data_IF_287116493085
#
_entry.id   IF_287116493085
#
_cell.length_a   1.000
_cell.length_b   1.000
_cell.length_c   1.000
_cell.angle_alpha   90.00
_cell.angle_beta   90.00
_cell.angle_gamma   90.00
#
_symmetry.space_group_name_H-M   'P 1'
#
loop_
_entity.id
_entity.type
_entity.pdbx_description
1 polymer ?
#
# COMPACT_ATOMS: atom_id res chain seq x y z
N UNK A 1 2.38 28.69 21.12
CA UNK A 1 1.40 28.62 19.75
C UNK A 1 0.77 29.94 19.10
N UNK A 2 1.73 30.23 18.12
CA UNK A 2 1.07 31.40 17.64
C UNK A 2 -0.45 31.00 16.89
N UNK A 3 -1.40 32.01 16.53
CA UNK A 3 -2.65 32.22 16.49
C UNK A 3 -3.00 31.97 15.17
N UNK A 4 -1.97 32.21 14.17
CA UNK A 4 -1.89 31.65 13.12
C UNK A 4 -1.51 29.95 12.57
N UNK A 5 -0.50 29.36 13.90
CA UNK A 5 -0.28 28.06 13.64
C UNK A 5 -2.04 27.38 14.31
N UNK A 6 -2.38 28.03 15.20
CA UNK A 6 -3.84 26.84 15.43
C UNK A 6 -4.63 27.00 15.10
N UNK A 7 -5.07 28.01 14.16
CA UNK A 7 -5.82 28.54 12.88
C UNK A 7 -5.63 27.06 11.25
N UNK A 8 -3.77 27.18 10.87
CA UNK A 8 -3.82 26.47 10.26
C UNK A 8 -3.78 24.73 10.35
N UNK A 9 -3.65 24.53 11.46
CA UNK A 9 -3.79 23.05 12.61
C UNK A 9 -5.46 22.78 12.67
N UNK A 10 -6.52 23.71 12.62
CA UNK A 10 -7.73 23.37 12.72
C UNK A 10 -8.21 23.14 11.29
N UNK A 11 -7.83 24.00 10.32
CA UNK A 11 -8.03 23.97 8.56
C UNK A 11 -7.15 22.84 8.21
N UNK A 12 -6.14 22.28 8.36
CA UNK A 12 -5.45 20.70 8.25
C UNK A 12 -6.63 19.52 8.61
N UNK A 13 -6.70 20.11 10.14
CA UNK A 13 -7.41 18.90 10.27
C UNK A 13 -9.09 18.89 9.83
N UNK A 14 -9.65 19.52 10.15
CA UNK A 14 -10.93 19.32 8.94
C UNK A 14 -11.09 18.70 7.10
N UNK A 15 -9.88 18.95 6.78
CA UNK A 15 -9.13 18.51 5.88
C UNK A 15 -8.93 16.74 5.71
N UNK A 16 -8.21 16.89 6.80
CA UNK A 16 -7.95 15.79 7.33
C UNK A 16 -9.10 14.73 7.45
N UNK A 17 -9.87 15.22 8.53
CA UNK A 17 -11.30 14.42 8.55
C UNK A 17 -12.08 14.41 7.24
N UNK A 18 -12.58 14.86 6.25
CA UNK A 18 -12.93 14.27 5.43
C UNK A 18 -12.43 13.33 4.66
N UNK A 19 -10.80 13.61 4.64
CA UNK A 19 -10.01 12.15 4.01
C UNK A 19 -10.34 11.06 4.38
N UNK A 20 -10.26 10.83 5.85
CA UNK A 20 -10.42 10.03 6.22
C UNK A 20 -11.99 9.52 6.53
N UNK A 21 -12.95 9.74 6.49
CA UNK A 21 -14.35 9.66 6.01
C UNK A 21 -14.06 9.31 4.69
N UNK A 22 -13.80 9.63 3.91
CA UNK A 22 -13.46 9.11 2.49
C UNK A 22 -12.58 7.60 2.55
N UNK A 23 -11.51 7.37 4.05
CA UNK A 23 -11.03 6.05 3.53
C UNK A 23 -12.32 4.99 4.40
N UNK A 24 -12.96 5.37 5.39
CA UNK A 24 -14.09 4.69 5.61
C UNK A 24 -14.80 4.09 4.47
N UNK A 25 -15.37 4.95 3.88
CA UNK A 25 -16.27 4.46 2.79
C UNK A 25 -15.46 3.72 1.65
N UNK A 26 -14.06 3.74 1.53
CA UNK A 26 -13.28 2.95 0.46
C UNK A 26 -12.84 1.72 1.22
N UNK A 27 -12.72 1.78 2.56
CA UNK A 27 -12.86 0.35 2.98
C UNK A 27 -13.88 -0.15 3.06
N UNK A 28 -15.06 0.08 3.52
CA UNK A 28 -16.44 -0.52 3.30
C UNK A 28 -16.68 -0.82 1.71
N UNK A 29 -16.52 -0.10 0.43
CA UNK A 29 -16.37 -0.62 -0.28
C UNK A 29 -15.75 -2.21 -1.11
N UNK A 30 -14.52 -2.41 -0.38
CA UNK A 30 -13.79 -3.63 -0.38
C UNK A 30 -14.72 -4.71 0.60
N UNK A 31 -14.97 -4.12 1.64
CA UNK A 31 -15.67 -5.13 2.55
C UNK A 31 -16.71 -5.82 2.68
N UNK A 32 -17.89 -4.32 2.95
CA UNK A 32 -19.68 -4.63 3.23
C UNK A 32 -20.10 -4.12 2.11
N UNK A 33 -19.88 -3.59 0.83
CA UNK A 33 -20.95 -2.87 0.08
C UNK A 33 -21.64 -4.14 -0.63
N UNK A 34 -22.98 -3.34 -0.92
CA UNK A 34 -23.84 -4.24 -1.82
C UNK A 34 -23.30 -4.14 -3.42
N UNK A 35 -23.49 -5.20 -3.80
CA UNK A 35 -22.58 -5.03 -5.14
C UNK A 35 -23.79 -3.89 -5.80
N UNK A 36 -24.89 -3.27 -5.90
CA UNK A 36 -25.25 -2.25 -7.10
C UNK A 36 -24.93 -0.90 -5.84
N UNK A 37 -23.84 -1.05 -5.25
CA UNK A 37 -23.85 -0.03 -4.33
C UNK A 37 -22.40 0.88 -4.69
N UNK A 38 -21.65 0.44 -5.85
CA UNK A 38 -20.49 0.82 -6.39
C UNK A 38 -20.62 1.92 -6.62
N UNK A 39 -21.30 2.23 -7.98
CA UNK A 39 -21.89 3.39 -8.69
C UNK A 39 -21.47 4.29 -7.64
N UNK A 40 -22.81 4.54 -6.62
CA UNK A 40 -22.99 5.91 -5.62
C UNK A 40 -21.98 5.58 -5.10
N UNK A 41 -20.63 4.35 -4.62
CA UNK A 41 -19.83 4.82 -3.77
C UNK A 41 -19.09 5.59 -4.22
N UNK A 42 -18.66 5.72 -6.12
CA UNK A 42 -17.66 6.31 -6.50
C UNK A 42 -18.12 8.07 -6.51
N UNK A 43 -19.36 8.21 -6.12
CA UNK A 43 -20.25 9.49 -6.47
C UNK A 43 -19.85 10.60 -4.94
N UNK A 44 -19.96 9.53 -4.22
CA UNK A 44 -19.61 9.64 -2.49
C UNK A 44 -18.06 10.39 -2.36
N UNK A 45 -17.33 9.04 -3.14
CA UNK A 45 -15.96 9.20 -3.05
C UNK A 45 -15.46 10.45 -3.53
N UNK A 46 -15.63 10.80 -4.30
CA UNK A 46 -15.59 12.10 -5.81
C UNK A 46 -15.28 13.25 -5.01
N UNK A 47 -16.91 13.50 -4.61
CA UNK A 47 -17.81 14.56 -3.57
C UNK A 47 -16.60 14.71 -2.70
N UNK A 48 -16.38 13.60 -1.61
CA UNK A 48 -15.47 13.82 -0.80
C UNK A 48 -14.14 14.66 -1.07
N UNK A 49 -13.31 13.86 -1.61
CA UNK A 49 -12.87 14.22 -2.40
C UNK A 49 -12.24 15.64 -3.20
N UNK A 50 -13.21 15.71 -3.56
CA UNK A 50 -13.32 17.32 -4.49
C UNK A 50 -13.37 18.61 -2.86
N UNK A 51 -14.33 18.33 -1.96
CA UNK A 51 -14.40 19.02 -0.69
C UNK A 51 -13.12 19.31 -0.08
N UNK A 52 -12.28 18.51 -0.03
CA UNK A 52 -11.34 18.49 0.88
C UNK A 52 -9.77 19.31 0.02
N UNK A 53 -10.12 19.14 -1.10
CA UNK A 53 -9.09 19.86 -2.00
C UNK A 53 -10.10 21.29 -2.04
N UNK A 54 -11.07 21.59 -2.41
CA UNK A 54 -11.19 22.88 -2.39
C UNK A 54 -11.30 23.47 -0.78
N UNK A 55 -11.29 22.76 0.04
CA UNK A 55 -11.26 23.37 1.67
C UNK A 55 -9.59 23.99 1.61
N UNK A 56 -8.67 22.84 1.05
CA UNK A 56 -7.44 22.72 1.38
C UNK A 56 -6.56 23.71 0.44
N UNK A 57 -7.16 24.55 -0.65
CA UNK A 57 -6.51 24.83 -1.67
C UNK A 57 -6.62 26.28 -1.76
N UNK A 58 -7.47 27.01 -0.38
CA UNK A 58 -7.99 28.12 -0.49
C UNK A 58 -6.58 29.21 -0.08
N UNK A 59 -7.21 30.77 -0.33
CA UNK A 59 -5.98 31.57 -0.36
C UNK A 59 -5.84 31.97 1.36
N UNK A 60 -6.68 31.33 1.85
CA UNK A 60 -6.54 31.42 3.03
C UNK A 60 -5.39 30.78 3.48
N UNK A 61 -5.36 29.09 3.20
CA UNK A 61 -4.51 28.23 3.83
C UNK A 61 -3.34 28.64 3.42
N UNK A 62 -3.10 29.08 2.13
CA UNK A 62 -1.77 29.16 1.37
C UNK A 62 -1.23 30.78 2.00
N UNK A 63 -1.81 31.44 2.38
CA UNK A 63 -1.45 32.97 3.09
C UNK A 63 -0.77 32.36 4.71
N UNK A 64 -1.55 31.55 5.59
CA UNK A 64 -1.09 30.70 6.56
C UNK A 64 0.32 29.99 6.16
N UNK A 65 0.07 29.18 5.52
CA UNK A 65 1.59 28.22 5.49
C UNK A 65 2.64 29.41 5.05
N UNK A 66 2.31 30.35 4.03
CA UNK A 66 3.74 31.10 3.93
C UNK A 66 4.27 31.77 5.38
N UNK A 67 3.33 32.75 5.96
CA UNK A 67 3.54 33.07 7.17
C UNK A 67 4.05 32.52 7.72
N UNK A 68 3.98 31.26 8.25
CA UNK A 68 4.68 30.60 9.31
C UNK A 68 5.53 29.85 8.77
N UNK A 69 6.06 29.35 7.25
CA UNK A 69 7.45 29.12 6.97
C UNK A 69 7.97 30.17 7.28
N UNK A 70 7.88 31.57 7.32
CA UNK A 70 8.78 32.47 7.35
C UNK A 70 9.06 32.97 9.18
N UNK A 71 8.26 32.31 9.88
CA UNK A 71 8.19 32.32 11.46
C UNK A 71 8.95 31.49 11.71
N UNK A 72 8.83 30.39 11.07
CA UNK A 72 9.25 29.01 12.03
C UNK A 72 11.05 28.60 11.04
N UNK A 73 10.98 29.42 10.18
CA UNK A 73 12.42 29.56 9.61
C UNK A 73 13.82 28.83 10.39
N UNK A 74 14.43 27.53 10.21
CA UNK A 74 15.44 26.85 10.90
C UNK A 74 15.16 26.58 11.81
N UNK A 75 13.71 26.33 12.16
CA UNK A 75 13.28 25.99 13.67
C UNK A 75 13.64 24.29 13.26
N UNK A 76 14.14 23.40 13.91
CA UNK A 76 13.64 22.02 14.08
C UNK A 76 12.96 21.37 14.79
N UNK A 77 11.53 21.31 14.37
CA UNK A 77 10.97 20.69 15.84
C UNK A 77 9.56 20.32 14.71
N UNK A 78 8.50 19.59 15.22
CA UNK A 78 7.29 18.99 15.17
C UNK A 78 6.45 19.74 14.06
N UNK A 79 6.00 21.20 14.31
CA UNK A 79 5.40 22.30 13.75
C UNK A 79 6.17 22.67 12.89
N UNK A 80 7.65 22.97 12.77
CA UNK A 80 8.17 23.58 11.61
C UNK A 80 8.25 22.36 10.20
N UNK A 81 8.42 20.96 11.01
CA UNK A 81 8.02 19.68 9.77
C UNK A 81 6.65 19.32 8.97
N UNK A 82 5.50 19.84 10.07
CA UNK A 82 4.05 20.16 9.80
C UNK A 82 3.86 21.42 8.49
N UNK A 83 5.10 22.45 8.65
CA UNK A 83 4.83 23.46 7.51
C UNK A 83 5.42 22.86 6.54
N UNK A 84 6.45 22.44 6.39
CA UNK A 84 7.21 21.85 5.25
C UNK A 84 6.04 20.90 4.42
N UNK A 85 5.55 19.77 5.16
CA UNK A 85 4.95 18.89 4.54
C UNK A 85 3.81 19.75 3.82
N UNK A 86 2.88 20.38 5.04
CA UNK A 86 1.83 20.90 4.30
C UNK A 86 2.09 21.94 2.71
N UNK A 87 3.09 22.41 2.83
CA UNK A 87 3.57 23.70 1.83
C UNK A 87 3.48 22.63 0.51
N UNK A 88 4.31 21.65 0.75
CA UNK A 88 4.63 20.72 -0.29
C UNK A 88 3.44 19.98 -1.01
N UNK A 89 2.45 19.67 0.13
CA UNK A 89 1.21 19.33 -0.71
C UNK A 89 0.44 20.56 -1.05
N UNK A 90 0.26 21.09 -0.72
CA UNK A 90 -0.58 22.81 -1.12
C UNK A 90 -0.11 22.99 -2.17
N UNK A 91 1.35 23.39 -2.57
CA UNK A 91 2.03 23.56 -4.02
C UNK A 91 1.38 22.72 -4.79
N UNK A 92 1.03 21.35 -4.77
CA UNK A 92 1.28 20.44 -5.74
C UNK A 92 -0.77 20.14 -5.99
N UNK A 93 -1.25 20.47 -4.79
CA UNK A 93 -2.68 20.63 -4.53
C UNK A 93 -3.56 21.29 -5.82
N UNK A 94 -2.80 22.68 -5.58
CA UNK A 94 -3.44 23.95 -6.24
C UNK A 94 -2.89 23.83 -7.86
N UNK A 95 -2.16 23.41 -8.03
CA UNK A 95 -1.73 22.91 -9.33
C UNK A 95 -2.87 22.29 -10.03
N UNK A 96 -3.55 20.97 -9.32
CA UNK A 96 -4.89 20.20 -10.15
C UNK A 96 -6.26 20.94 -9.97
N UNK A 97 -6.92 21.01 -11.06
CA UNK A 97 -8.10 21.37 -10.40
C UNK A 97 -9.34 19.95 -9.97
N UNK A 98 -9.87 21.09 -9.01
CA UNK A 98 -10.66 19.73 -8.62
C UNK A 98 -11.35 18.87 -8.67
N UNK A 99 -12.32 19.52 -10.08
CA UNK A 99 -13.22 19.20 -11.19
C UNK A 99 -12.03 18.00 -11.98
N UNK A 100 -11.05 17.80 -12.06
CA UNK A 100 -10.23 16.84 -12.29
C UNK A 100 -9.70 15.32 -11.56
N UNK A 101 -10.07 16.58 -10.24
CA UNK A 101 -9.97 14.76 -9.39
C UNK A 101 -11.29 14.28 -8.93
N UNK A 102 -12.11 14.73 -9.00
CA UNK A 102 -13.77 14.73 -9.24
C UNK A 102 -13.78 13.57 -10.69
N UNK A 103 -13.73 14.10 -11.81
CA UNK A 103 -13.45 13.65 -13.08
C UNK A 103 -12.27 11.76 -12.94
N UNK A 104 -11.25 12.08 -12.73
CA UNK A 104 -10.12 10.81 -12.01
C UNK A 104 -11.37 9.36 -11.10
N UNK A 105 -11.66 10.32 -10.09
CA UNK A 105 -12.28 9.28 -9.41
C UNK A 105 -13.91 8.61 -9.89
N UNK A 106 -14.30 9.37 -10.60
CA UNK A 106 -15.35 8.36 -11.36
C UNK A 106 -14.62 7.52 -12.83
N UNK A 107 -13.61 7.94 -12.73
CA UNK A 107 -12.76 7.51 -14.08
C UNK A 107 -12.65 5.78 -13.62
N UNK A 108 -11.76 6.05 -11.89
CA UNK A 108 -10.84 4.87 -11.67
C UNK A 108 -12.07 4.01 -11.04
N UNK A 109 -13.24 4.51 -10.34
CA UNK A 109 -14.35 3.77 -10.03
C UNK A 109 -14.56 2.92 -11.03
N UNK A 110 -15.07 3.55 -12.65
CA UNK A 110 -15.97 2.59 -13.22
C UNK A 110 -14.93 1.23 -13.97
N UNK A 111 -13.67 2.21 -13.83
CA UNK A 111 -12.28 1.12 -14.52
C UNK A 111 -12.06 -0.02 -13.61
N UNK A 112 -12.16 0.19 -11.96
CA UNK A 112 -12.26 -1.03 -11.24
C UNK A 112 -13.31 -1.83 -11.71
N UNK A 113 -14.73 -1.45 -11.62
CA UNK A 113 -15.98 -2.84 -11.93
C UNK A 113 -15.26 -3.54 -13.44
N UNK A 114 -14.83 -2.06 -14.67
CA UNK A 114 -14.65 -2.98 -15.61
C UNK A 114 -13.37 -4.05 -15.15
N UNK A 115 -12.32 -3.87 -14.55
CA UNK A 115 -10.97 -4.78 -14.55
C UNK A 115 -11.88 -6.03 -13.17
N UNK A 116 -12.48 -5.98 -12.45
CA UNK A 116 -13.13 -7.16 -11.80
C UNK A 116 -13.72 -7.93 -13.11
N UNK A 117 -14.43 -7.37 -13.92
CA UNK A 117 -15.40 -8.20 -14.62
C UNK A 117 -14.22 -9.13 -15.91
N UNK A 118 -13.36 -7.94 -16.47
CA UNK A 118 -12.38 -8.64 -17.30
C UNK A 118 -11.08 -9.42 -17.01
N UNK A 119 -10.85 -9.69 -15.29
CA UNK A 119 -9.92 -10.42 -14.56
C UNK A 119 -11.07 -11.93 -14.78
N UNK A 120 -12.11 -11.83 -14.16
CA UNK A 120 -13.30 -12.65 -13.59
C UNK A 120 -13.49 -13.83 -15.38
N UNK A 121 -13.61 -12.88 -16.32
CA UNK A 121 -13.09 -13.05 -17.65
C UNK A 121 -11.78 -13.64 -18.33
N UNK A 122 -11.02 -13.41 -17.75
CA UNK A 122 -9.69 -13.21 -18.06
C UNK A 122 -9.52 -12.82 -20.02
N UNK A 123 -10.46 -11.88 -19.81
CA UNK A 123 -10.72 -10.79 -21.18
C UNK A 123 -10.15 -9.40 -20.83
N UNK A 124 -8.82 -9.37 -21.59
CA UNK A 124 -8.57 -7.94 -21.48
C UNK A 124 -9.34 -6.99 -22.27
N UNK A 125 -10.01 -7.09 -23.58
CA UNK A 125 -10.55 -6.16 -24.31
C UNK A 125 -11.52 -5.25 -23.52
N UNK A 126 -12.38 -6.15 -22.46
CA UNK A 126 -13.10 -5.09 -21.60
C UNK A 126 -12.56 -4.43 -20.63
N UNK A 127 -11.03 -4.44 -20.46
CA UNK A 127 -10.56 -3.31 -19.42
C UNK A 127 -10.21 -2.32 -20.13
N UNK A 128 -9.43 -2.91 -21.67
CA UNK A 128 -8.38 -2.05 -22.64
C UNK A 128 -9.36 -0.70 -22.54
N UNK A 129 -10.56 -0.11 -23.12
CA UNK A 129 -10.83 1.61 -23.13
C UNK A 129 -10.95 2.19 -21.81
N UNK A 130 -10.99 1.05 -20.42
CA UNK A 130 -10.77 2.19 -19.10
C UNK A 130 -9.71 2.37 -18.99
N UNK A 131 -8.28 1.05 -19.39
CA UNK A 131 -7.22 1.53 -19.07
C UNK A 131 -6.57 2.85 -20.06
N UNK A 132 -7.24 2.77 -20.91
CA UNK A 132 -6.77 4.35 -22.23
C UNK A 132 -7.06 5.27 -21.34
N UNK A 133 -8.38 5.82 -21.24
CA UNK A 133 -8.72 6.67 -20.24
C UNK A 133 -8.11 7.24 -19.07
N UNK A 134 -7.57 6.02 -17.99
CA UNK A 134 -6.80 5.93 -17.37
C UNK A 134 -5.65 6.65 -17.24
N UNK A 135 -4.89 6.00 -18.45
CA UNK A 135 -4.14 6.65 -18.98
C UNK A 135 -3.57 8.08 -19.64
N UNK A 136 -4.79 8.48 -20.13
CA UNK A 136 -5.01 9.39 -20.76
C UNK A 136 -5.12 10.38 -19.43
N UNK A 137 -5.81 10.04 -18.60
CA UNK A 137 -6.29 11.28 -17.53
C UNK A 137 -4.65 11.25 -16.54
N UNK A 138 -3.56 10.41 -16.57
CA UNK A 138 -2.51 10.45 -15.87
C UNK A 138 -1.22 11.37 -16.66
N UNK A 139 -1.59 11.24 -17.82
CA UNK A 139 -0.70 12.28 -18.71
C UNK A 139 -1.40 13.68 -18.52
N UNK A 140 -2.67 13.73 -18.80
CA UNK A 140 -3.10 14.90 -18.51
C UNK A 140 -2.99 16.03 -16.77
N UNK A 141 -2.81 15.04 -15.66
CA UNK A 141 -2.68 14.98 -14.18
C UNK A 141 -1.29 16.03 -14.48
N UNK A 142 0.08 14.69 -15.04
CA UNK A 142 1.19 15.26 -15.73
C UNK A 142 1.21 16.76 -15.97
N UNK A 143 0.70 17.30 -16.87
CA UNK A 143 0.16 18.04 -17.48
C UNK A 143 0.51 19.43 -16.67
N UNK A 144 -0.27 19.51 -15.41
CA UNK A 144 -0.75 20.45 -13.93
C UNK A 144 1.08 20.54 -14.00
N UNK A 145 2.03 20.29 -13.96
CA UNK A 145 3.15 20.11 -13.24
C UNK A 145 3.88 20.74 -14.39
N UNK A 146 5.09 21.79 -13.94
CA UNK A 146 6.14 22.38 -14.32
C UNK A 146 7.01 20.90 -15.04
N UNK A 147 7.64 20.81 -16.12
CA UNK A 147 8.54 20.55 -16.75
C UNK A 147 9.54 19.50 -15.60
N UNK A 148 9.84 18.23 -15.36
CA UNK A 148 10.53 17.39 -14.04
C UNK A 148 11.64 16.50 -15.30
N UNK A 149 12.76 16.66 -14.52
CA UNK A 149 13.66 15.55 -15.49
C UNK A 149 13.20 14.41 -16.26
N UNK A 150 12.58 14.13 -16.19
CA UNK A 150 11.35 12.82 -16.51
C UNK A 150 10.15 13.15 -16.35
N UNK A 151 9.17 12.68 -17.28
CA UNK A 151 7.75 12.97 -16.82
C UNK A 151 6.79 12.13 -16.25
N UNK A 152 7.43 10.96 -15.71
CA UNK A 152 7.34 9.83 -14.50
C UNK A 152 7.67 10.50 -13.41
N UNK A 153 8.68 11.24 -12.98
CA UNK A 153 9.21 11.68 -12.03
C UNK A 153 7.73 12.18 -11.01
N UNK A 154 6.91 13.39 -12.05
CA UNK A 154 6.28 13.78 -10.96
C UNK A 154 5.04 12.94 -10.28
N UNK A 155 5.19 11.89 -11.11
CA UNK A 155 3.84 10.19 -10.69
C UNK A 155 4.61 9.70 -9.69
N UNK A 156 6.10 10.16 -9.22
CA UNK A 156 7.02 8.80 -8.78
C UNK A 156 7.16 9.80 -7.17
N UNK A 157 6.98 10.97 -7.38
CA UNK A 157 7.00 12.22 -6.19
C UNK A 157 5.66 12.05 -5.62
N UNK A 158 4.64 11.52 -6.32
CA UNK A 158 2.97 11.39 -4.91
C UNK A 158 3.39 10.32 -4.38
N UNK A 159 4.42 9.14 -4.29
CA UNK A 159 4.47 8.19 -3.41
C UNK A 159 5.83 8.11 -2.70
N UNK A 160 6.71 8.61 -3.29
CA UNK A 160 8.08 8.79 -2.63
C UNK A 160 8.59 9.93 -2.79
N UNK A 161 8.42 11.06 -2.05
CA UNK A 161 9.05 12.47 -2.31
C UNK A 161 10.16 12.61 -2.55
N UNK A 162 10.88 13.01 -3.40
CA UNK A 162 12.00 13.68 -4.17
C UNK A 162 12.72 12.33 -4.27
N UNK A 163 12.12 11.10 -4.84
CA UNK A 163 12.89 10.27 -5.87
C UNK A 163 12.35 10.22 -7.08
N UNK A 164 13.73 10.00 -7.70
CA UNK A 164 13.44 10.12 -9.50
C UNK A 164 13.52 9.09 -10.45
N UNK A 165 12.99 8.66 -11.13
CA UNK A 165 13.39 7.91 -12.36
C UNK A 165 14.63 7.49 -12.16
N UNK A 166 15.52 8.35 -12.26
CA UNK A 166 17.01 8.24 -12.60
C UNK A 166 17.62 7.53 -11.15
N UNK A 167 17.30 8.13 -10.00
CA UNK A 167 17.43 7.44 -8.64
C UNK A 167 16.71 5.75 -8.62
N UNK A 168 15.70 5.50 -9.13
CA UNK A 168 15.97 4.36 -8.94
C UNK A 168 15.81 3.09 -10.33
N UNK A 169 16.33 3.95 -11.38
CA UNK A 169 17.03 3.03 -12.16
C UNK A 169 18.46 2.78 -11.26
N UNK A 170 19.14 3.95 -11.26
CA UNK A 170 20.49 3.61 -10.35
C UNK A 170 20.32 1.84 -9.18
N UNK A 171 19.42 2.18 -8.78
CA UNK A 171 19.52 0.87 -7.43
C UNK A 171 18.99 -0.35 -8.62
N UNK A 172 17.84 -0.32 -9.49
CA UNK A 172 17.79 -1.46 -10.48
C UNK A 172 18.65 -2.03 -11.34
N UNK A 173 19.70 -1.61 -11.87
CA UNK A 173 20.53 -1.38 -13.19
C UNK A 173 21.46 -2.48 -12.44
N UNK A 174 22.19 -2.16 -11.52
CA UNK A 174 23.28 -2.82 -10.87
C UNK A 174 22.80 -4.38 -10.24
N UNK A 175 21.38 -4.44 -9.46
CA UNK A 175 20.55 -5.62 -8.79
C UNK A 175 19.83 -6.39 -9.86
N UNK A 176 19.23 -5.94 -10.57
CA UNK A 176 18.98 -7.09 -11.58
C UNK A 176 20.00 -8.29 -12.16
N UNK A 177 21.22 -7.95 -13.18
CA UNK A 177 21.81 -9.20 -13.45
C UNK A 177 22.15 -10.05 -12.13
N UNK A 178 22.88 -9.52 -10.86
CA UNK A 178 23.14 -10.00 -9.80
C UNK A 178 21.45 -11.03 -9.03
N UNK A 179 20.50 -10.63 -9.14
CA UNK A 179 19.14 -11.56 -8.90
C UNK A 179 19.11 -12.34 -10.32
N UNK A 180 19.12 -12.31 -11.23
CA UNK A 180 18.89 -12.93 -12.24
C UNK A 180 19.97 -14.08 -11.89
N UNK A 181 21.29 -13.78 -11.65
CA UNK A 181 22.09 -14.82 -11.59
C UNK A 181 21.66 -15.54 -10.16
N UNK A 182 21.65 -15.59 -9.28
CA UNK A 182 20.86 -16.14 -7.51
C UNK A 182 20.14 -16.82 -8.34
N UNK A 183 18.73 -16.46 -8.96
CA UNK A 183 17.74 -17.10 -9.43
C UNK A 183 18.09 -18.29 -10.19
N UNK A 184 19.51 -17.83 -10.81
CA UNK A 184 19.28 -18.86 -12.03
C UNK A 184 20.19 -20.01 -10.97
N UNK A 185 21.27 -19.78 -10.19
CA UNK A 185 21.83 -20.50 -9.14
C UNK A 185 20.71 -21.60 -8.31
N UNK A 186 20.00 -20.80 -7.73
CA UNK A 186 18.93 -21.43 -7.25
C UNK A 186 17.90 -22.87 -7.17
N UNK A 187 17.46 -22.35 -9.12
CA UNK A 187 16.53 -23.15 -9.71
C UNK A 187 17.47 -24.22 -10.38
N UNK A 188 18.84 -23.99 -10.38
CA UNK A 188 19.88 -25.11 -10.74
C UNK A 188 20.22 -26.02 -9.75
N UNK A 189 20.12 -25.94 -8.50
CA UNK A 189 20.17 -26.71 -6.89
C UNK A 189 19.11 -27.57 -7.36
N UNK A 190 19.55 -28.24 -6.35
CA UNK A 190 18.54 -29.44 -5.38
C UNK A 190 17.39 -29.00 -5.27
N UNK A 191 16.04 -29.00 -5.48
CA UNK A 191 14.86 -28.25 -5.58
C UNK A 191 14.33 -28.54 -3.98
N UNK A 192 13.69 -27.98 -3.18
CA UNK A 192 13.05 -28.19 -1.83
C UNK A 192 11.67 -28.68 -2.06
N UNK A 193 10.97 -29.67 -1.58
CA UNK A 193 9.83 -30.62 -0.97
C UNK A 193 8.82 -29.17 -0.72
N UNK A 194 7.92 -28.66 -1.56
CA UNK A 194 7.02 -27.68 -0.77
C UNK A 194 5.69 -28.48 -0.71
N UNK A 195 4.73 -29.32 -1.13
CA UNK A 195 3.58 -29.93 -1.51
C UNK A 195 2.54 -29.81 -0.12
N UNK A 196 3.42 -30.31 0.28
CA UNK A 196 2.48 -29.77 2.03
C UNK A 196 2.03 -28.56 2.28
N UNK A 197 2.49 -27.63 1.55
CA UNK A 197 2.30 -25.52 2.05
C UNK A 197 0.50 -26.08 1.32
N UNK A 198 0.64 -26.82 0.36
CA UNK A 198 -0.36 -26.74 -1.20
C UNK A 198 -1.63 -27.88 -0.75
N UNK A 199 -1.51 -28.28 0.41
CA UNK A 199 -2.69 -29.12 0.67
C UNK A 199 -3.63 -28.36 1.36
N UNK A 200 -5.17 -29.33 1.33
CA UNK A 200 -6.14 -28.34 1.87
C UNK A 200 -5.90 -27.89 3.44
N UNK A 201 -6.04 -27.06 3.68
CA UNK A 201 -6.46 -25.97 4.89
C UNK A 201 -7.55 -25.62 5.29
N UNK A 202 -7.70 -25.79 6.43
CA UNK A 202 -9.16 -25.09 6.96
C UNK A 202 -8.86 -23.97 7.37
N UNK A 203 -9.40 -23.02 6.40
CA UNK A 203 -9.06 -21.24 6.16
C UNK A 203 -9.57 -20.88 7.74
N UNK A 204 -10.74 -20.60 8.81
CA UNK A 204 -10.68 -20.52 9.91
C UNK A 204 -9.39 -20.71 10.24
N UNK A 205 -8.90 -21.62 10.68
CA UNK A 205 -7.68 -22.30 11.79
C UNK A 205 -6.58 -21.38 11.25
N UNK A 206 -6.41 -21.19 9.94
CA UNK A 206 -5.71 -20.60 9.20
C UNK A 206 -5.18 -19.11 9.66
N UNK A 207 -6.83 -18.55 9.42
CA UNK A 207 -7.13 -17.12 9.59
C UNK A 207 -6.50 -17.07 11.70
N UNK A 208 -7.69 -17.71 12.04
CA UNK A 208 -7.04 -17.72 13.57
C UNK A 208 -5.63 -17.35 14.37
N UNK A 209 -4.73 -18.75 13.07
CA UNK A 209 -3.34 -18.68 13.30
C UNK A 209 -2.50 -17.30 13.41
N UNK A 210 -3.21 -16.42 12.42
CA UNK A 210 -2.75 -15.43 11.90
C UNK A 210 -2.44 -14.44 12.83
N UNK A 211 -4.34 -14.38 13.40
CA UNK A 211 -4.55 -13.41 14.32
C UNK A 211 -3.70 -13.56 15.90
N UNK A 212 -3.16 -14.72 16.34
CA UNK A 212 -2.25 -15.06 17.34
C UNK A 212 -0.96 -14.44 16.97
N UNK A 213 -0.38 -14.68 15.70
CA UNK A 213 0.88 -14.29 15.12
C UNK A 213 0.66 -12.57 15.41
N UNK A 214 0.02 -12.12 14.83
CA UNK A 214 0.13 -10.47 14.80
C UNK A 214 -0.16 -10.40 16.12
N UNK A 215 -1.16 -10.80 16.93
CA UNK A 215 -1.40 -10.25 18.25
C UNK A 215 0.20 -10.01 18.99
N UNK A 216 1.24 -11.07 18.88
CA UNK A 216 2.05 -11.42 19.18
C UNK A 216 3.63 -10.78 18.71
N UNK A 217 3.02 -9.48 17.33
CA UNK A 217 3.63 -9.04 17.29
C UNK A 217 3.52 -7.32 17.44
N UNK A 218 2.31 -7.46 18.29
CA UNK A 218 1.86 -5.92 18.66
C UNK A 218 0.75 -5.47 18.13
N UNK A 219 -0.05 -6.30 17.13
CA UNK A 219 -0.81 -5.58 16.39
C UNK A 219 -2.06 -5.12 17.72
N UNK A 220 -2.70 -4.10 18.00
CA UNK A 220 -3.75 -3.74 18.83
C UNK A 220 -4.91 -3.80 18.42
N UNK A 221 -5.62 -4.49 18.73
CA UNK A 221 -7.31 -4.72 18.75
C UNK A 221 -8.24 -4.09 19.09
N UNK A 222 -7.61 -2.82 19.99
CA UNK A 222 -8.15 -2.02 20.55
C UNK A 222 -8.56 -0.63 19.42
N UNK A 223 -6.95 -1.09 19.05
CA UNK A 223 -7.06 0.25 17.82
C UNK A 223 -7.37 -0.03 16.22
N UNK A 224 -7.97 -1.67 16.27
CA UNK A 224 -8.07 -2.25 14.63
C UNK A 224 -9.25 -3.53 14.44
N UNK A 225 -8.88 -3.91 13.55
CA UNK A 225 -9.52 -4.88 13.57
C UNK A 225 -9.05 -5.67 12.03
N UNK A 226 -9.30 -6.63 12.05
CA UNK A 226 -9.29 -7.73 10.53
C UNK A 226 -10.46 -8.15 9.65
N UNK A 227 -10.20 -7.90 8.47
CA UNK A 227 -11.38 -8.27 7.76
C UNK A 227 -10.82 -9.29 6.33
N UNK A 228 -12.12 -10.36 5.79
CA UNK A 228 -11.38 -10.21 4.52
C UNK A 228 -12.08 -9.48 3.11
N UNK A 229 -11.01 -9.24 2.20
CA UNK A 229 -11.15 -8.36 1.13
C UNK A 229 -11.15 -9.11 -0.13
N UNK A 230 -11.28 -8.80 -1.14
CA UNK A 230 -10.37 -9.48 -2.79
C UNK A 230 -9.12 -9.71 -2.88
N UNK A 231 -8.81 -7.94 -2.32
CA UNK A 231 -7.02 -8.44 -2.22
C UNK A 231 -6.24 -7.74 -0.96
N UNK A 232 -5.99 -8.07 -0.24
CA UNK A 232 -5.42 -7.40 1.24
C UNK A 232 -4.81 -6.11 0.90
N UNK A 233 -5.13 -4.85 2.71
CA UNK A 233 -4.68 -3.84 2.62
C UNK A 233 -5.06 -3.76 3.67
N UNK A 234 -4.04 -2.37 4.01
CA UNK A 234 -4.38 -2.20 5.45
C UNK A 234 -4.69 -0.62 5.36
N UNK A 235 -5.33 -0.05 6.04
CA UNK A 235 -5.90 1.78 5.62
C UNK A 235 -6.33 2.27 7.52
N UNK A 236 -5.71 3.34 7.51
CA UNK A 236 -6.01 4.03 8.51
C UNK A 236 -7.02 4.87 8.41
N UNK A 237 -8.02 5.47 9.60
CA UNK A 237 -8.90 5.98 9.51
C UNK A 237 -8.22 7.27 10.72
N UNK A 238 -7.69 6.63 11.94
CA UNK A 238 -6.98 7.81 12.92
C UNK A 238 -5.92 7.38 13.31
N UNK A 239 -4.95 7.33 13.90
CA UNK A 239 -3.84 6.75 14.75
C UNK A 239 -4.57 5.41 16.12
N UNK A 240 -5.55 5.77 15.70
CA UNK A 240 -6.68 4.68 16.86
C UNK A 240 -7.48 3.55 15.93
N UNK A 241 -7.91 3.76 14.56
CA UNK A 241 -8.70 2.68 13.73
C UNK A 241 -7.58 2.59 12.97
N UNK A 242 -6.70 1.56 12.71
CA UNK A 242 -6.31 1.05 11.23
C UNK A 242 -6.44 0.04 11.58
N UNK A 243 -7.07 -0.55 10.46
CA UNK A 243 -7.64 -1.77 9.47
C UNK A 243 -6.92 -2.54 8.91
N UNK A 244 -7.09 -3.85 9.19
CA UNK A 244 -5.99 -4.49 8.41
C UNK A 244 -7.52 -5.75 7.55
N UNK A 245 -6.61 -5.90 6.30
CA UNK A 245 -7.97 -7.14 5.77
C UNK A 245 -7.04 -8.36 4.98
N UNK A 246 -7.27 -8.93 4.49
CA UNK A 246 -6.75 -10.70 4.14
C UNK A 246 -7.70 -10.91 3.19
N UNK A 247 -6.82 -12.62 2.85
CA UNK A 247 -7.64 -13.09 1.94
C UNK A 247 -7.01 -14.67 1.88
N UNK A 248 -8.22 -15.54 1.95
CA UNK A 248 -7.78 -16.62 1.87
C UNK A 248 -7.63 -17.48 0.64
N UNK A 249 -6.20 -18.23 0.14
CA UNK A 249 -5.93 -18.72 -1.11
C UNK A 249 -5.84 -20.37 -0.76
N UNK A 250 -7.11 -20.48 -1.44
CA UNK A 250 -7.52 -22.09 -1.98
C UNK A 250 -6.11 -22.80 -2.35
N UNK A 251 -5.48 -22.41 -3.50
CA UNK A 251 -4.52 -23.20 -3.96
C UNK A 251 -3.10 -22.25 -3.32
N UNK A 252 -2.90 -21.84 -2.32
CA UNK A 252 -1.91 -21.75 -1.16
C UNK A 252 -2.25 -21.37 -0.44
N UNK A 253 -3.20 -21.92 0.37
CA UNK A 253 -2.80 -21.76 1.88
C UNK A 253 -1.74 -20.57 2.73
N UNK A 254 -1.37 -21.32 2.46
CA UNK A 254 -0.19 -20.66 3.53
C UNK A 254 0.16 -18.98 3.36
N UNK A 255 -0.05 -18.72 2.12
CA UNK A 255 0.47 -17.50 1.25
C UNK A 255 -0.96 -16.65 2.56
N UNK A 256 -1.73 -16.79 2.85
CA UNK A 256 -3.06 -16.31 3.92
C UNK A 256 -2.07 -15.47 5.18
N UNK A 257 -1.15 -16.71 5.71
CA UNK A 257 -0.57 -16.22 6.91
C UNK A 257 0.55 -15.02 6.25
N UNK A 258 1.22 -15.32 5.42
CA UNK A 258 1.95 -13.78 5.48
C UNK A 258 1.10 -13.18 4.87
N UNK A 259 0.60 -13.32 3.94
CA UNK A 259 -0.67 -11.73 3.45
C UNK A 259 -1.15 -11.06 4.91
N UNK A 260 -1.91 -12.21 6.13
CA UNK A 260 -1.97 -11.21 7.39
C UNK A 260 -0.86 -10.63 7.87
N UNK A 261 0.37 -11.28 8.15
CA UNK A 261 1.65 -10.46 8.60
C UNK A 261 2.05 -9.37 7.46
N UNK A 262 2.42 -9.05 5.71
CA UNK A 262 2.59 -8.07 5.32
C UNK A 262 1.47 -6.68 6.04
N UNK A 263 0.82 -6.88 6.08
CA UNK A 263 -0.12 -5.57 6.63
C UNK A 263 -0.29 -6.05 8.12
N UNK A 264 -0.33 -6.64 8.81
CA UNK A 264 0.06 -6.28 9.79
C UNK A 264 1.09 -5.37 10.03
N UNK A 265 2.14 -5.14 9.14
CA UNK A 265 3.37 -4.27 9.05
C UNK A 265 3.08 -3.42 8.76
N UNK A 266 2.59 -2.78 8.22
CA UNK A 266 1.75 -1.70 7.45
C UNK A 266 1.34 -1.09 8.56
N UNK A 267 0.21 -1.87 9.49
CA UNK A 267 -0.31 -1.41 10.56
C UNK A 267 0.04 -1.43 12.16
N UNK A 268 1.08 -2.11 12.52
CA UNK A 268 2.29 -1.41 12.95
C UNK A 268 3.09 -0.18 12.69
N UNK A 269 2.99 0.17 11.54
CA UNK A 269 4.04 1.41 11.25
C UNK A 269 2.86 2.52 12.06
N UNK A 270 1.50 2.17 11.23
CA UNK A 270 0.58 3.20 11.62
C UNK A 270 -0.06 3.69 12.97
N UNK A 271 -0.21 2.24 13.84
CA UNK A 271 -0.34 2.13 15.12
C UNK A 271 0.90 2.89 16.44
N UNK A 272 1.90 2.77 15.25
CA UNK A 272 2.77 3.69 16.27
C UNK A 272 3.24 4.73 15.78
N UNK A 273 2.71 5.63 14.91
CA UNK A 273 2.70 6.91 14.79
C UNK A 273 2.66 7.95 15.99
N UNK A 274 3.10 8.80 16.24
CA UNK A 274 2.91 9.74 17.09
C UNK A 274 1.09 10.39 17.98
N UNK A 275 0.60 9.62 18.91
CA UNK A 275 -0.64 10.64 18.76
C UNK A 275 -1.11 12.06 18.42
N UNK A 276 0.14 12.96 18.96
CA UNK A 276 0.01 14.29 18.80
C UNK A 276 0.04 15.01 17.22
N UNK A 277 0.24 13.97 16.61
CA UNK A 277 0.30 14.36 15.11
C UNK A 277 -1.09 13.95 14.46
N UNK A 278 -2.05 13.61 14.85
CA UNK A 278 -3.68 12.98 14.76
C UNK A 278 -4.14 14.33 14.43
N UNK A 279 -4.95 14.28 13.31
CA UNK A 279 -5.14 15.48 12.15
C UNK A 279 -4.31 16.35 11.71
N UNK A 280 -3.28 16.07 11.75
CA UNK A 280 -2.44 16.66 10.54
C UNK A 280 -1.63 15.98 9.36
N UNK A 281 -1.29 16.39 8.77
CA UNK A 281 -0.29 15.75 7.35
C UNK A 281 0.79 14.90 7.94
N UNK A 282 0.83 14.86 9.40
CA UNK A 282 2.66 14.31 9.69
C UNK A 282 1.79 13.14 10.60
N UNK A 283 0.80 12.88 10.26
CA UNK A 283 -0.21 11.40 10.54
C UNK A 283 -0.41 10.09 9.91
N UNK A 284 0.72 9.65 9.71
CA UNK A 284 1.01 8.73 8.56
C UNK A 284 2.41 8.12 8.30
N UNK A 285 2.37 7.24 7.71
CA UNK A 285 3.74 6.66 7.49
C UNK A 285 4.65 7.35 6.39
N UNK A 286 5.38 7.82 6.30
CA UNK A 286 6.72 9.09 5.43
C UNK A 286 6.26 8.73 4.09
N UNK A 287 6.29 7.65 3.80
CA UNK A 287 6.32 7.40 1.90
C UNK A 287 5.71 5.96 2.15
N UNK A 288 5.42 5.40 0.86
CA UNK A 288 5.31 4.27 0.48
C UNK A 288 6.36 3.13 0.66
N UNK A 289 7.75 4.13 0.12
CA UNK A 289 8.42 2.67 0.10
C UNK A 289 8.92 2.38 1.71
N UNK A 290 9.42 3.44 2.74
CA UNK A 290 9.28 2.91 4.55
C UNK A 290 8.44 2.42 4.74
N UNK A 291 6.45 2.50 4.20
CA UNK A 291 5.40 1.72 4.48
C UNK A 291 6.03 0.36 3.89
N UNK A 292 6.35 -0.18 2.93
CA UNK A 292 6.46 -1.69 2.73
C UNK A 292 7.80 -1.61 3.28
N UNK A 293 8.75 -1.42 3.62
CA UNK A 293 9.84 -1.79 4.77
C UNK A 293 9.19 -1.97 5.95
N UNK A 294 8.27 -1.76 6.58
CA UNK A 294 7.58 -2.35 7.46
C UNK A 294 6.71 -3.64 7.42
N UNK A 295 5.89 -3.67 6.06
CA UNK A 295 5.37 -4.79 6.04
C UNK A 295 6.55 -5.71 5.46
N UNK A 296 7.17 -5.78 4.53
CA UNK A 296 8.06 -6.18 4.22
C UNK A 296 9.12 -7.02 5.67
N UNK A 297 9.95 -6.02 6.73
CA UNK A 297 10.15 -6.49 7.48
C UNK A 297 10.01 -7.57 8.21
N UNK A 298 8.03 -7.22 8.55
CA UNK A 298 7.52 -8.35 9.52
C UNK A 298 6.77 -9.72 8.70
N UNK A 299 6.88 -9.39 7.37
CA UNK A 299 6.67 -10.72 6.63
C UNK A 299 7.31 -11.53 6.58
N UNK A 300 8.89 -10.70 5.72
CA UNK A 300 9.99 -11.64 5.57
C UNK A 300 10.82 -11.80 6.35
N UNK A 301 11.72 -10.86 7.44
CA UNK A 301 12.56 -10.82 7.36
C UNK A 301 12.30 -11.29 9.06
N UNK A 302 10.78 -11.18 9.66
CA UNK A 302 10.46 -11.99 11.12
C UNK A 302 9.98 -13.23 10.44
N UNK A 303 9.17 -12.66 9.62
CA UNK A 303 7.84 -14.32 9.49
C UNK A 303 8.36 -14.78 8.80
N UNK A 304 9.23 -14.98 7.88
CA UNK A 304 9.86 -15.80 7.13
C UNK A 304 11.29 -16.46 7.67
N UNK A 305 11.57 -15.96 8.95
CA UNK A 305 12.57 -16.27 9.66
C UNK A 305 13.11 -17.83 10.45
N UNK A 306 14.42 -17.84 10.38
CA UNK A 306 14.24 -19.73 11.10
C UNK A 306 13.47 -19.92 12.75
N UNK A 307 14.34 -18.45 13.29
CA UNK A 307 13.85 -18.73 14.79
C UNK A 307 12.45 -18.59 14.84
N UNK A 308 11.87 -17.69 14.04
CA UNK A 308 10.16 -17.44 13.97
C UNK A 308 9.62 -18.73 13.97
N UNK A 309 10.02 -19.12 13.42
CA UNK A 309 9.61 -20.39 12.77
C UNK A 309 9.84 -22.06 14.01
N UNK A 310 10.68 -21.89 14.43
CA UNK A 310 11.17 -22.74 15.43
C UNK A 310 10.13 -22.37 16.97
N UNK A 311 9.91 -20.94 17.19
CA UNK A 311 8.83 -20.57 17.92
C UNK A 311 7.19 -20.95 17.87
N UNK A 312 6.87 -20.96 16.53
CA UNK A 312 5.72 -20.67 16.13
C UNK A 312 5.42 -22.21 15.78
N UNK A 313 6.07 -22.84 14.74
CA UNK A 313 6.05 -24.35 14.27
C UNK A 313 5.33 -25.50 14.98
N UNK A 314 5.71 -26.00 16.37
CA UNK A 314 4.78 -26.52 17.42
C UNK A 314 3.45 -26.42 17.30
N UNK A 315 2.84 -25.52 17.71
CA UNK A 315 1.97 -24.92 17.38
C UNK A 315 0.69 -24.91 16.19
N UNK A 316 1.32 -24.72 15.00
CA UNK A 316 0.82 -24.72 13.87
C UNK A 316 0.83 -25.82 13.44
N UNK A 317 2.18 -26.73 13.54
CA UNK A 317 2.01 -27.99 13.33
C UNK A 317 0.83 -28.92 14.38
N UNK A 318 0.65 -28.98 15.71
CA UNK A 318 -0.39 -29.10 16.13
C UNK A 318 -1.60 -28.90 15.75
N UNK A 319 -1.74 -27.85 15.02
CA UNK A 319 -3.58 -27.55 14.48
C UNK A 319 -3.62 -28.08 13.23
N UNK A 320 -2.42 -28.12 12.08
CA UNK A 320 -2.12 -29.00 10.84
C UNK A 320 -1.91 -30.10 10.78
N UNK A 321 -1.94 -31.03 11.82
CA UNK A 321 -1.27 -32.51 11.96
C UNK A 321 -1.55 -33.39 10.45
N UNK A 322 -2.46 -33.58 10.14
CA UNK A 322 -2.61 -33.78 8.71
C UNK A 322 -1.61 -33.55 7.56
N UNK A 323 -1.45 -32.47 7.67
CA UNK A 323 -0.89 -31.96 6.68
C UNK A 323 0.43 -31.82 6.53
N UNK A 324 1.04 -31.67 7.90
CA UNK A 324 2.58 -31.50 8.65
C UNK A 324 3.26 -32.77 9.04
N UNK A 325 2.45 -33.89 8.57
CA UNK A 325 3.35 -35.34 9.08
C UNK A 325 4.44 -35.48 8.48
N UNK A 326 5.08 -35.82 9.24
CA UNK A 326 6.75 -36.36 9.03
C UNK A 326 6.90 -34.96 8.69
N UNK A 327 6.68 -33.68 8.32
CA UNK A 327 7.20 -32.87 8.11
C UNK A 327 7.97 -31.71 9.37
N UNK A 328 9.45 -31.28 9.48
CA UNK A 328 9.96 -31.22 10.66
C UNK A 328 10.67 -29.68 10.10
N UNK A 329 10.62 -28.45 11.36
CA UNK A 329 10.71 -27.32 10.91
C UNK A 329 11.94 -26.75 10.09
N UNK A 330 12.70 -27.62 9.95
CA UNK A 330 13.78 -26.87 8.70
C UNK A 330 13.48 -27.29 7.79
N UNK A 331 12.36 -28.17 7.42
CA UNK A 331 11.74 -28.42 6.09
C UNK A 331 10.88 -27.30 5.74
N UNK A 332 10.05 -27.25 6.88
CA UNK A 332 9.02 -26.23 6.87
C UNK A 332 9.40 -24.89 6.34
N UNK A 333 10.32 -24.68 6.74
CA UNK A 333 11.05 -23.25 6.87
C UNK A 333 11.75 -22.96 5.28
N UNK A 334 12.73 -23.97 5.20
CA UNK A 334 13.13 -24.03 3.43
C UNK A 334 11.76 -24.32 2.51
N UNK A 335 10.78 -24.44 3.45
CA UNK A 335 9.86 -25.14 1.90
C UNK A 335 8.82 -23.16 1.58
N UNK A 336 8.92 -22.51 2.55
CA UNK A 336 8.26 -21.10 2.94
C UNK A 336 9.17 -20.05 2.27
N UNK A 337 10.53 -20.50 1.89
CA UNK A 337 11.30 -19.59 1.65
C UNK A 337 11.59 -20.15 -0.08
N UNK A 338 11.17 -20.67 -0.65
CA UNK A 338 11.28 -21.65 -1.80
C UNK A 338 11.27 -20.54 -2.90
N UNK A 339 12.49 -20.57 -4.09
CA UNK A 339 12.47 -19.45 -4.81
C UNK A 339 11.72 -20.39 -5.95
N UNK A 340 10.92 -19.69 -7.25
CA UNK A 340 10.75 -19.93 -8.09
C UNK A 340 10.15 -18.66 -9.25
N UNK A 341 10.18 -18.64 -10.35
CA UNK A 341 9.81 -18.01 -10.72
C UNK A 341 8.35 -17.88 -11.50
N UNK A 342 7.50 -17.04 -10.95
CA UNK A 342 5.99 -17.12 -11.59
C UNK A 342 5.70 -16.15 -11.84
N UNK A 343 4.22 -16.28 -11.82
CA UNK A 343 3.32 -14.75 -12.84
C UNK A 343 2.52 -14.00 -12.10
N UNK A 344 2.44 -14.63 -10.60
CA UNK A 344 1.70 -14.02 -9.90
C UNK A 344 2.35 -12.85 -9.01
N UNK A 345 2.64 -11.66 -8.92
CA UNK A 345 3.87 -10.26 -8.09
C UNK A 345 3.55 -11.00 -6.70
N UNK A 346 1.73 -10.70 -6.31
CA UNK A 346 1.88 -11.22 -4.71
C UNK A 346 2.10 -12.42 -4.15
N UNK A 347 2.10 -13.12 -4.63
CA UNK A 347 2.62 -14.59 -4.30
C UNK A 347 3.90 -15.36 -4.76
N UNK A 348 5.13 -14.13 -5.22
CA UNK A 348 6.38 -14.35 -5.95
C UNK A 348 7.26 -14.43 -4.73
N UNK A 349 8.08 -15.13 -5.01
CA UNK A 349 9.07 -15.20 -3.53
C UNK A 349 10.13 -14.09 -3.40
N UNK A 350 11.03 -13.99 -2.10
CA UNK A 350 12.05 -12.55 -2.05
C UNK A 350 12.52 -12.37 -2.82
N UNK A 351 13.14 -13.61 -3.50
CA UNK A 351 14.69 -13.30 -4.44
C UNK A 351 14.13 -13.24 -6.40
N UNK A 352 12.42 -13.27 -6.32
CA UNK A 352 11.65 -12.86 -7.58
C UNK A 352 11.00 -11.80 -8.04
N UNK A 353 10.41 -11.40 -6.51
CA UNK A 353 9.44 -10.04 -6.44
C UNK A 353 9.82 -8.98 -7.36
N UNK A 354 10.97 -8.43 -6.82
CA UNK A 354 11.74 -7.39 -7.40
C UNK A 354 11.32 -7.40 -9.17
N UNK A 355 11.78 -8.18 -9.87
CA UNK A 355 11.50 -8.66 -11.51
C UNK A 355 10.24 -8.10 -11.68
N UNK A 356 9.19 -8.61 -10.67
CA UNK A 356 7.88 -8.11 -11.16
C UNK A 356 7.75 -6.50 -10.95
N UNK A 357 8.41 -6.06 -10.29
CA UNK A 357 8.62 -4.62 -9.64
C UNK A 357 9.08 -3.58 -10.85
N UNK A 358 10.32 -4.18 -11.53
CA UNK A 358 11.08 -3.53 -12.72
C UNK A 358 9.70 -3.25 -14.21
N UNK A 359 9.41 -4.82 -14.02
CA UNK A 359 9.01 -4.93 -15.57
C UNK A 359 7.35 -3.79 -15.62
N UNK A 360 7.10 -3.52 -14.21
CA UNK A 360 5.45 -2.60 -13.63
C UNK A 360 6.15 -1.21 -14.13
N UNK A 361 7.80 -0.98 -13.56
CA UNK A 361 7.97 0.51 -13.59
C UNK A 361 8.25 0.58 -15.14
N UNK A 362 8.86 -0.23 -16.05
CA UNK A 362 8.92 -0.13 -17.76
C UNK A 362 7.59 -0.07 -18.05
N UNK A 363 6.85 -0.51 -17.80
CA UNK A 363 5.48 -0.60 -19.03
C UNK A 363 4.97 0.45 -18.25
N UNK A 364 4.95 1.20 -16.72
CA UNK A 364 4.28 2.38 -16.20
C UNK A 364 4.80 3.91 -17.14
N UNK A 365 6.68 3.75 -17.38
CA UNK A 365 7.22 4.89 -17.82
C UNK A 365 6.69 4.81 -19.30
N UNK A 366 6.59 3.72 -20.05
CA UNK A 366 6.24 3.50 -21.58
C UNK A 366 4.85 4.38 -21.80
N UNK A 367 3.92 3.82 -20.98
CA UNK A 367 2.72 4.15 -21.03
C UNK A 367 2.60 6.04 -20.82
N UNK A 368 3.81 6.29 -19.59
CA UNK A 368 3.66 7.59 -19.59
C UNK A 368 4.39 8.29 -20.84
N UNK A 369 5.61 8.09 -21.35
CA UNK A 369 5.98 8.69 -22.92
C UNK A 369 5.34 8.46 -23.85
N UNK A 370 3.83 6.73 -23.57
CA UNK A 370 3.71 6.94 -25.05
C UNK A 370 4.52 5.91 -26.27
N UNK A 371 5.73 5.17 -25.53
CA UNK A 371 6.72 4.58 -26.53
C UNK A 371 5.88 3.28 -26.83
#
# INVERSE_FOLDING_TARGET
>A
MSEKLNQLKKLLGEVSDIGRAASVLGWDQQVNIPPKGHEARGQQLATLSKIAQEKFITDEVGGLIEDLKSELNGADNDDAAMIRVASRNYDKAKRVPPSFIAEQAVVSSKAFEAWMEARSKSDFSIFQPHLEKVVELVRKYVSFFPPADHPYDTLLDDYEPGMKTADVKAIFDPLRPKQVELIKAITSAKQVKADFLFKKYNEKKLIDFGVDVITKYGYDWSRGRQDKAPHPFETTFSVDDVRITTRFEDDNPTATLFSTMHEAGHALYEQGVNPAYERTPLASGTSLAVHESQSRMWENLVGRSLPFWEHFYPSFKKTFSSQLDGVGVKAFYKAINKVEPSLIRVNADEATYNLHIMLRLELEIAMVEGS
#
